data_IF_043006841191
#
_entry.id   IF_043006841191
#
_cell.length_a   1.000
_cell.length_b   1.000
_cell.length_c   1.000
_cell.angle_alpha   90.00
_cell.angle_beta   90.00
_cell.angle_gamma   90.00
#
_symmetry.space_group_name_H-M   'P 1'
#
loop_
_entity.id
_entity.type
_entity.pdbx_description
1 polymer ?
#
# COMPACT_ATOMS: atom_id res chain seq x y z
N UNK A 1 -12.32 -50.87 -16.43
CA UNK A 1 -11.53 -49.48 -15.72
C UNK A 1 -11.16 -48.56 -16.61
N UNK A 2 -12.01 -47.27 -16.40
CA UNK A 2 -11.55 -45.96 -16.93
C UNK A 2 -11.95 -45.09 -15.94
N UNK A 3 -11.03 -44.44 -15.31
CA UNK A 3 -11.60 -43.64 -14.33
C UNK A 3 -10.85 -42.29 -15.14
N UNK A 4 -12.10 -41.39 -15.12
CA UNK A 4 -11.89 -40.17 -16.03
C UNK A 4 -11.19 -39.22 -14.75
N UNK A 5 -9.94 -38.71 -14.83
CA UNK A 5 -9.79 -37.86 -14.07
C UNK A 5 -9.86 -36.53 -14.60
N UNK A 6 -10.79 -35.79 -13.40
CA UNK A 6 -11.39 -34.40 -13.97
C UNK A 6 -10.52 -33.61 -13.23
N UNK A 7 -9.40 -33.16 -13.92
CA UNK A 7 -8.79 -31.44 -13.30
C UNK A 7 -9.62 -30.27 -12.90
N UNK A 8 -10.09 -30.39 -11.42
CA UNK A 8 -10.59 -29.17 -11.55
C UNK A 8 -9.57 -27.98 -11.67
N UNK A 9 -8.80 -27.06 -12.24
CA UNK A 9 -8.34 -25.96 -12.67
C UNK A 9 -9.22 -24.98 -11.33
N UNK A 10 -8.36 -24.98 -10.29
CA UNK A 10 -9.06 -24.00 -9.15
C UNK A 10 -8.61 -22.99 -9.99
N UNK A 11 -9.62 -21.66 -9.85
CA UNK A 11 -9.52 -20.24 -10.41
C UNK A 11 -9.12 -19.63 -9.25
N UNK A 12 -8.01 -19.08 -9.21
CA UNK A 12 -7.67 -18.34 -8.40
C UNK A 12 -8.71 -17.38 -8.12
N UNK A 13 -9.61 -16.99 -7.22
CA UNK A 13 -10.53 -15.77 -7.14
C UNK A 13 -9.67 -14.73 -6.67
N UNK A 14 -8.83 -13.88 -7.67
CA UNK A 14 -8.45 -11.99 -7.18
C UNK A 14 -9.39 -12.11 -6.20
N UNK A 15 -9.35 -11.30 -5.06
CA UNK A 15 -10.31 -10.69 -4.70
C UNK A 15 -10.05 -9.30 -4.76
N UNK A 16 -11.35 -8.85 -5.77
CA UNK A 16 -11.86 -7.94 -6.26
C UNK A 16 -12.54 -7.02 -5.09
N UNK A 17 -11.57 -6.18 -4.27
CA UNK A 17 -12.38 -5.09 -2.99
C UNK A 17 -13.45 -4.25 -4.04
N UNK A 18 -13.88 -4.63 -3.34
CA UNK A 18 -15.68 -3.50 -3.94
C UNK A 18 -14.85 -2.27 -3.25
N UNK A 19 -14.77 -2.01 -2.22
CA UNK A 19 -13.94 -0.84 -1.60
C UNK A 19 -12.23 -1.09 -1.34
N UNK A 20 -11.37 -0.06 -0.80
CA UNK A 20 -10.22 0.44 -0.38
C UNK A 20 -10.70 1.50 0.41
N UNK A 21 -9.46 1.35 1.64
CA UNK A 21 -9.79 2.44 2.66
C UNK A 21 -8.28 3.27 2.77
N UNK A 22 -7.92 4.23 2.61
CA UNK A 22 -6.67 4.81 2.64
C UNK A 22 -6.50 6.02 3.67
N UNK A 23 -5.51 5.75 4.61
CA UNK A 23 -5.19 6.75 5.74
C UNK A 23 -4.03 7.38 5.19
N UNK A 24 -4.10 8.84 5.85
CA UNK A 24 -3.11 9.59 5.57
C UNK A 24 -3.18 10.72 6.84
N UNK A 25 -2.40 11.65 6.96
CA UNK A 25 -2.53 12.75 7.27
C UNK A 25 -3.56 13.63 6.77
N UNK A 26 -3.87 15.07 7.45
CA UNK A 26 -5.09 15.91 6.50
C UNK A 26 -4.01 17.01 6.71
N UNK A 27 -3.93 17.34 5.00
CA UNK A 27 -3.26 18.62 4.83
C UNK A 27 -3.96 18.33 2.96
N UNK A 28 -3.26 19.71 2.56
CA UNK A 28 -3.44 19.84 0.98
C UNK A 28 -3.19 18.77 -0.08
N UNK A 29 -2.46 18.13 -0.08
CA UNK A 29 -2.41 16.96 -0.93
C UNK A 29 -3.30 15.91 -0.79
N UNK A 30 -3.81 15.25 0.51
CA UNK A 30 -4.37 14.75 0.67
C UNK A 30 -6.22 14.92 -0.33
N UNK A 31 -6.23 16.12 -0.14
CA UNK A 31 -7.83 16.51 -1.26
C UNK A 31 -7.42 16.34 -2.76
N UNK A 32 -5.86 16.48 -2.95
CA UNK A 32 -5.53 16.24 -4.64
C UNK A 32 -6.01 15.09 -5.04
N UNK A 33 -5.54 13.85 -3.71
CA UNK A 33 -5.36 12.09 -3.63
C UNK A 33 -7.07 11.84 -3.61
N UNK A 34 -7.99 12.47 -3.31
CA UNK A 34 -9.46 12.13 -2.97
C UNK A 34 -9.95 12.14 -4.51
N UNK A 35 -9.31 13.81 -5.27
CA UNK A 35 -9.71 14.02 -6.43
C UNK A 35 -9.32 12.88 -8.07
N UNK A 36 -7.57 12.49 -7.65
CA UNK A 36 -6.99 11.70 -8.23
C UNK A 36 -8.57 10.20 -8.18
N UNK A 37 -8.84 10.06 -7.01
CA UNK A 37 -8.76 8.78 -6.97
C UNK A 37 -10.49 8.34 -7.24
N UNK A 38 -11.42 9.47 -8.20
CA UNK A 38 -12.44 9.75 -8.84
C UNK A 38 -12.41 9.08 -9.84
N UNK A 39 -11.21 9.13 -10.93
CA UNK A 39 -10.89 8.48 -11.81
C UNK A 39 -10.09 7.30 -11.94
N UNK A 40 -9.68 6.71 -10.63
CA UNK A 40 -9.72 5.81 -10.35
C UNK A 40 -10.76 4.73 -9.92
N UNK A 41 -11.62 5.68 -9.47
CA UNK A 41 -13.07 4.64 -9.52
C UNK A 41 -13.59 4.41 -10.26
N UNK A 42 -13.81 5.21 -11.36
CA UNK A 42 -14.62 4.97 -12.61
C UNK A 42 -13.76 4.55 -13.27
N UNK A 43 -12.74 3.81 -13.70
CA UNK A 43 -12.07 3.14 -14.39
C UNK A 43 -11.66 1.73 -14.08
N UNK A 44 -11.96 1.15 -12.49
CA UNK A 44 -11.82 0.24 -11.85
C UNK A 44 -12.55 -0.26 -11.40
N UNK A 45 -13.94 0.29 -10.72
CA UNK A 45 -15.46 0.28 -10.05
C UNK A 45 -15.06 -0.14 -8.90
N UNK A 46 -13.65 0.38 -7.83
CA UNK A 46 -13.14 0.04 -6.84
C UNK A 46 -13.56 1.26 -6.28
N UNK A 47 -14.57 1.46 -5.38
CA UNK A 47 -14.50 2.40 -4.43
C UNK A 47 -13.35 3.02 -3.62
N UNK A 48 -13.24 4.01 -3.15
CA UNK A 48 -12.54 4.91 -2.33
C UNK A 48 -12.56 5.45 -0.67
N UNK A 49 -12.41 4.96 0.12
CA UNK A 49 -12.42 5.51 1.49
C UNK A 49 -10.95 6.25 2.12
N UNK A 50 -11.67 7.52 2.78
CA UNK A 50 -10.09 7.85 3.18
C UNK A 50 -10.46 7.99 4.45
N UNK A 51 -9.17 7.85 5.92
CA UNK A 51 -9.17 8.17 7.37
C UNK A 51 -7.95 9.36 7.10
N UNK A 52 -8.58 10.69 7.25
CA UNK A 52 -7.42 11.75 7.06
C UNK A 52 -7.54 12.28 8.89
N UNK A 53 -5.56 12.27 9.25
CA UNK A 53 -5.93 12.46 10.73
C UNK A 53 -5.42 14.03 10.79
N UNK A 54 -5.40 14.62 11.66
CA UNK A 54 -4.27 16.26 11.89
C UNK A 54 -2.88 15.96 11.90
N UNK A 55 -2.03 16.36 11.25
CA UNK A 55 -0.84 15.82 11.96
C UNK A 55 -0.07 15.83 12.80
N UNK A 56 -0.76 16.66 13.93
CA UNK A 56 -0.67 16.67 15.39
C UNK A 56 -0.36 15.03 15.95
N UNK A 57 -1.88 14.23 15.31
CA UNK A 57 -2.10 13.37 15.92
C UNK A 57 -1.53 11.84 14.80
N UNK A 58 -0.97 12.14 13.50
CA UNK A 58 -0.83 11.30 12.73
C UNK A 58 -0.03 9.64 12.91
N UNK A 59 1.52 10.02 14.04
CA UNK A 59 2.30 9.45 14.18
C UNK A 59 1.39 8.40 15.68
N UNK A 60 0.89 8.55 15.85
CA UNK A 60 0.03 8.06 17.41
C UNK A 60 -0.81 7.75 16.81
N UNK A 61 -1.78 8.09 15.77
CA UNK A 61 -2.83 6.88 15.25
C UNK A 61 -2.64 6.12 14.81
N UNK A 62 -1.84 5.88 13.88
CA UNK A 62 -1.41 5.18 12.65
C UNK A 62 -0.49 4.09 13.27
N UNK A 63 0.61 4.67 13.91
CA UNK A 63 1.47 3.52 14.71
C UNK A 63 0.40 2.69 15.91
N UNK A 64 0.04 3.15 16.37
CA UNK A 64 -1.08 2.51 16.77
C UNK A 64 -1.87 1.30 16.17
N UNK A 65 -2.39 1.92 14.92
CA UNK A 65 -3.07 0.98 13.91
C UNK A 65 -2.02 -0.13 13.75
N UNK A 66 -1.21 0.00 13.50
CA UNK A 66 0.03 -0.88 12.39
C UNK A 66 0.36 -1.88 13.76
N UNK A 67 1.28 -1.44 14.80
CA UNK A 67 1.10 -2.15 16.43
C UNK A 67 -0.09 -2.98 16.47
N UNK A 68 -1.27 -2.71 16.80
CA UNK A 68 -2.45 -3.57 16.57
C UNK A 68 -2.70 -4.17 16.25
N UNK A 69 -2.02 -4.43 14.67
CA UNK A 69 -2.63 -5.03 13.40
C UNK A 69 -3.96 -4.82 13.17
N UNK A 70 -4.36 -3.80 13.69
CA UNK A 70 -5.76 -3.57 13.13
C UNK A 70 -6.35 -3.28 11.38
N UNK A 71 -7.69 -3.47 10.99
CA UNK A 71 -7.78 -3.14 9.87
C UNK A 71 -8.64 -2.15 9.44
N UNK A 72 -8.24 -1.06 10.11
CA UNK A 72 -8.49 0.36 9.60
C UNK A 72 -8.31 0.23 8.18
N UNK A 73 -7.00 0.62 7.37
CA UNK A 73 -6.61 1.11 6.52
C UNK A 73 -6.36 0.05 5.40
N UNK A 74 -6.32 -0.43 4.28
CA UNK A 74 -6.09 -0.91 3.18
C UNK A 74 -4.39 -0.59 3.11
N UNK A 75 -4.25 0.84 2.71
CA UNK A 75 -3.31 1.70 2.80
C UNK A 75 -2.84 3.19 3.70
N UNK A 76 -1.69 2.87 3.81
CA UNK A 76 -1.41 4.00 5.46
C UNK A 76 -0.24 4.79 4.23
N UNK A 77 -0.12 6.05 4.21
CA UNK A 77 0.75 6.92 3.35
C UNK A 77 1.57 7.11 4.61
N UNK A 78 2.88 6.67 4.75
CA UNK A 78 3.90 6.07 5.69
C UNK A 78 4.37 7.99 6.01
N UNK A 79 5.23 8.30 7.07
CA UNK A 79 5.67 9.59 7.18
C UNK A 79 7.21 9.17 7.46
N UNK A 80 8.00 9.36 6.95
CA UNK A 80 9.98 9.49 6.76
C UNK A 80 10.45 9.04 8.28
N UNK A 81 9.79 9.71 9.39
CA UNK A 81 10.71 9.31 10.48
C UNK A 81 10.48 8.29 11.56
N UNK A 82 9.14 7.07 10.79
CA UNK A 82 8.44 5.65 11.44
C UNK A 82 9.06 4.83 10.16
N UNK A 83 10.16 5.07 9.32
CA UNK A 83 10.04 4.41 8.37
C UNK A 83 10.79 2.80 9.13
N UNK A 84 12.29 3.07 9.56
CA UNK A 84 13.22 2.15 9.91
C UNK A 84 12.23 1.59 11.70
N UNK A 85 11.67 2.31 12.11
CA UNK A 85 10.59 1.43 13.12
C UNK A 85 9.60 0.83 12.59
N UNK A 86 8.48 0.66 11.52
CA UNK A 86 8.08 0.43 10.87
C UNK A 86 8.63 -1.25 9.51
N UNK A 87 9.50 -0.90 9.22
CA UNK A 87 10.20 -1.81 8.46
C UNK A 87 10.48 -3.09 9.28
N UNK A 88 11.62 -2.98 10.75
CA UNK A 88 11.75 -3.62 11.39
C UNK A 88 10.97 -4.62 12.38
N UNK A 89 9.60 -3.91 12.26
CA UNK A 89 8.42 -4.64 13.34
C UNK A 89 7.70 -5.54 11.71
N UNK A 90 7.99 -5.18 10.22
CA UNK A 90 7.11 -5.99 9.07
C UNK A 90 6.00 -5.59 9.05
N UNK A 91 5.86 -3.78 9.25
CA UNK A 91 4.22 -3.51 8.34
C UNK A 91 4.70 -3.08 7.19
N UNK A 92 5.65 -3.53 6.34
CA UNK A 92 5.44 -3.17 4.60
C UNK A 92 5.18 -4.40 4.36
N UNK A 93 4.56 -4.46 3.15
CA UNK A 93 4.55 -5.38 1.75
C UNK A 93 5.73 -4.58 1.14
N UNK A 94 6.64 -5.86 0.41
CA UNK A 94 7.72 -5.74 -0.67
C UNK A 94 7.06 -5.86 -2.00
N UNK A 95 7.71 -4.74 -2.41
CA UNK A 95 6.41 -4.43 -3.73
C UNK A 95 7.54 -4.88 -5.04
N UNK A 96 8.59 -5.60 -4.72
CA UNK A 96 9.79 -5.66 -5.43
C UNK A 96 9.87 -6.84 -6.91
N UNK A 97 8.63 -7.63 -6.62
CA UNK A 97 7.97 -8.42 -7.46
C UNK A 97 7.11 -7.90 -8.35
N UNK A 98 6.38 -6.60 -7.80
CA UNK A 98 5.35 -5.99 -8.28
C UNK A 98 6.27 -5.11 -9.12
N UNK A 99 7.33 -4.56 -9.34
CA UNK A 99 8.05 -3.34 -9.86
C UNK A 99 8.95 -4.40 -11.03
N UNK A 100 9.33 -5.42 -11.06
CA UNK A 100 9.75 -6.57 -11.60
C UNK A 100 8.41 -6.39 -12.94
N UNK A 101 7.71 -7.03 -12.18
CA UNK A 101 6.06 -7.47 -13.14
C UNK A 101 5.52 -6.17 -14.19
N UNK A 102 6.05 -5.01 -13.76
CA UNK A 102 5.06 -4.09 -13.94
C UNK A 102 6.16 -2.90 -15.21
N UNK A 103 7.42 -4.02 -15.00
CA UNK A 103 8.49 -2.83 -15.37
C UNK A 103 9.00 -1.56 -15.18
N UNK A 104 8.42 -1.14 -13.82
CA UNK A 104 8.75 0.14 -13.12
C UNK A 104 10.30 0.12 -12.84
N UNK A 105 11.23 1.09 -12.90
CA UNK A 105 12.70 0.82 -12.58
C UNK A 105 13.10 1.84 -11.72
N UNK A 106 13.51 1.85 -10.30
CA UNK A 106 14.27 2.50 -9.41
C UNK A 106 14.62 4.06 -9.93
N UNK A 107 15.09 3.57 -11.51
CA UNK A 107 15.99 4.66 -12.00
C UNK A 107 15.25 5.62 -12.62
N UNK A 108 14.20 5.86 -12.79
CA UNK A 108 12.95 6.39 -12.85
C UNK A 108 12.64 7.43 -12.22
N UNK A 109 13.21 6.69 -10.65
CA UNK A 109 13.07 8.03 -9.49
C UNK A 109 14.44 8.74 -8.77
N UNK A 110 14.42 9.62 -8.06
CA UNK A 110 15.50 10.36 -7.82
C UNK A 110 16.07 9.49 -7.25
N UNK A 111 17.71 9.51 -6.95
CA UNK A 111 18.13 8.45 -6.42
C UNK A 111 18.37 8.61 -4.65
N UNK A 112 18.12 10.24 -4.24
CA UNK A 112 18.39 10.33 -3.12
C UNK A 112 16.72 9.64 -2.17
N UNK A 113 15.78 9.78 -3.09
CA UNK A 113 14.15 9.40 -2.58
C UNK A 113 14.33 8.08 -2.27
N UNK A 114 15.24 7.03 -3.49
CA UNK A 114 15.11 5.53 -3.29
C UNK A 114 15.82 5.06 -2.27
N UNK A 115 16.58 5.79 -2.04
CA UNK A 115 17.76 4.94 -0.56
C UNK A 115 17.68 5.46 0.51
N UNK A 116 16.40 6.80 0.76
CA UNK A 116 15.53 7.36 1.56
C UNK A 116 14.35 7.01 1.76
N UNK A 117 13.90 6.25 0.97
CA UNK A 117 12.64 5.73 1.31
C UNK A 117 12.00 4.98 0.52
N UNK A 118 12.59 3.95 -0.11
CA UNK A 118 12.55 2.75 -0.49
C UNK A 118 13.06 1.30 0.06
N UNK A 119 14.27 1.82 0.59
CA UNK A 119 14.87 0.78 1.30
C UNK A 119 15.26 0.81 2.81
N UNK A 120 15.73 -0.95 3.19
CA UNK A 120 15.60 -0.77 5.06
C UNK A 120 16.12 -2.19 4.66
N UNK A 121 17.88 -2.49 5.55
CA UNK A 121 18.13 -1.25 5.69
C UNK A 121 18.80 -0.91 4.62
N UNK A 122 19.27 0.73 4.96
CA UNK A 122 20.21 1.30 4.03
C UNK A 122 20.92 1.08 3.02
N UNK A 123 20.87 0.92 1.44
CA UNK A 123 21.69 0.22 0.24
C UNK A 123 21.11 -1.44 0.28
N UNK A 124 20.20 -1.35 1.16
CA UNK A 124 19.56 -3.01 0.37
C UNK A 124 18.57 -3.15 -0.27
N UNK A 125 18.21 -2.81 -1.52
CA UNK A 125 17.74 -2.70 -2.79
C UNK A 125 16.82 -3.78 -2.91
#
# INVERSE_FOLDING_TARGET
MRLRCLVKIAVSNVAQAEDLTLCWAAWDPANALVELSKDFTKETGIGMKFEFVPWTNYADRFLNELNSKGKLCDLIIGDSQWIGGSAENGHYVKLNDFFDKEKISMDDFVPATVVGYSEWPKNSP
#
